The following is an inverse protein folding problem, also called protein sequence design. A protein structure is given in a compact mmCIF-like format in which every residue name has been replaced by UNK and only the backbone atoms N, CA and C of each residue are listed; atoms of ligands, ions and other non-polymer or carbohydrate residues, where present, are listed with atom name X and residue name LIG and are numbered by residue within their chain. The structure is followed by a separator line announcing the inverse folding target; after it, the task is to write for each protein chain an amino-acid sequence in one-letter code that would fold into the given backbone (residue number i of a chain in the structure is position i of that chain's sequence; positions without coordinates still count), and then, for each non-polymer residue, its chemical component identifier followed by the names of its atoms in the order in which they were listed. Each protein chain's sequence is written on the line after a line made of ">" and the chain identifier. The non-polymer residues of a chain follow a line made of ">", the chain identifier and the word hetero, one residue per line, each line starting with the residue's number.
data_IF_515641829450
#
_entry.id   IF_515641829450
#
_cell.length_a   1.000
_cell.length_b   1.000
_cell.length_c   1.000
_cell.angle_alpha   90.00
_cell.angle_beta   90.00
_cell.angle_gamma   90.00
#
_symmetry.space_group_name_H-M   'P 1'
#
loop_
_entity.id
_entity.type
_entity.pdbx_description
1 polymer ?
#
# COMPACT_ATOMS: atom_id res chain seq x y z
N UNK A 1 66.04 -5.44 -44.25
CA UNK A 1 66.81 -4.95 -42.66
C UNK A 1 66.06 -3.76 -42.34
N UNK A 2 65.30 -3.74 -41.67
CA UNK A 2 64.84 -2.56 -40.43
C UNK A 2 64.16 -3.01 -39.23
N UNK A 3 63.98 -2.12 -38.19
CA UNK A 3 63.33 -2.51 -36.82
C UNK A 3 62.16 -2.40 -36.54
N UNK A 4 61.36 -4.07 -35.92
CA UNK A 4 60.41 -3.89 -35.05
C UNK A 4 60.14 -3.05 -34.26
N UNK A 5 58.94 -2.09 -34.69
CA UNK A 5 58.41 -1.14 -33.41
C UNK A 5 56.99 -2.11 -32.74
N UNK A 6 57.38 -2.34 -31.41
CA UNK A 6 56.15 -3.25 -30.79
C UNK A 6 55.17 -2.28 -30.02
N UNK A 7 54.12 -2.21 -30.80
CA UNK A 7 53.05 -1.76 -29.94
C UNK A 7 52.24 -2.40 -29.05
N UNK A 8 52.54 -1.58 -28.22
CA UNK A 8 51.54 -2.33 -26.89
C UNK A 8 50.40 -1.81 -26.84
N UNK A 9 49.86 -3.13 -26.73
CA UNK A 9 48.43 -3.17 -26.46
C UNK A 9 47.97 -2.90 -25.16
N UNK A 10 47.53 -1.78 -24.93
CA UNK A 10 47.04 -1.24 -23.11
C UNK A 10 45.19 -2.07 -23.58
N UNK A 11 45.30 -3.08 -22.74
CA UNK A 11 44.14 -3.59 -22.17
C UNK A 11 43.10 -3.06 -21.39
N UNK A 12 42.06 -2.19 -21.61
CA UNK A 12 41.12 -1.26 -20.75
C UNK A 12 40.39 -2.34 -20.54
N UNK A 13 40.65 -3.12 -19.18
CA UNK A 13 39.13 -3.82 -18.68
C UNK A 13 38.16 -2.91 -17.97
N UNK A 14 36.83 -2.72 -18.38
CA UNK A 14 35.81 -2.09 -17.95
C UNK A 14 35.74 -3.01 -16.50
N UNK A 15 35.91 -2.53 -15.66
CA UNK A 15 35.20 -3.03 -13.90
C UNK A 15 34.02 -2.64 -14.02
N UNK A 16 32.96 -2.98 -14.59
CA UNK A 16 31.47 -3.36 -14.39
C UNK A 16 31.54 -3.46 -13.07
N UNK A 17 31.30 -2.85 -12.01
CA UNK A 17 30.79 -3.17 -10.91
C UNK A 17 29.20 -2.96 -10.86
N UNK A 18 28.87 -4.37 -10.94
CA UNK A 18 27.89 -4.80 -10.77
C UNK A 18 27.12 -4.37 -9.41
N UNK A 19 26.77 -3.47 -9.26
CA UNK A 19 26.11 -2.73 -7.48
C UNK A 19 24.82 -3.98 -7.65
N UNK A 20 24.64 -4.62 -6.84
CA UNK A 20 23.59 -5.15 -6.67
C UNK A 20 22.13 -4.42 -5.74
N UNK A 21 21.74 -4.25 -7.14
CA UNK A 21 20.30 -3.76 -6.93
C UNK A 21 19.38 -4.40 -5.51
N UNK A 22 19.60 -4.66 -4.49
CA UNK A 22 19.02 -4.93 -3.67
C UNK A 22 17.60 -4.15 -3.54
N UNK A 23 17.09 -4.53 -4.41
CA UNK A 23 15.94 -3.79 -4.39
C UNK A 23 14.94 -5.02 -3.39
N UNK A 24 15.03 -4.54 -1.49
CA UNK A 24 14.29 -4.78 -0.67
C UNK A 24 12.84 -4.33 -0.94
N UNK A 25 12.64 -6.43 -1.21
CA UNK A 25 10.93 -6.07 -1.61
C UNK A 25 10.40 -5.55 0.14
N UNK A 26 9.64 -4.78 0.27
CA UNK A 26 9.05 -3.91 1.41
C UNK A 26 8.63 -5.06 2.36
N UNK A 27 8.82 -5.95 3.43
CA UNK A 27 8.26 -6.36 4.14
C UNK A 27 6.80 -6.40 4.68
N UNK A 28 6.22 -7.25 4.33
CA UNK A 28 4.47 -7.15 5.33
C UNK A 28 4.46 -6.17 6.32
N UNK A 29 3.77 -5.34 7.02
CA UNK A 29 3.89 -4.47 7.83
C UNK A 29 3.36 -5.57 9.50
N UNK A 30 3.71 -5.24 10.14
CA UNK A 30 3.35 -5.61 12.04
C UNK A 30 2.17 -5.31 12.41
N UNK A 31 1.45 -5.66 13.05
CA UNK A 31 0.08 -5.19 13.92
C UNK A 31 0.58 -3.60 14.23
N UNK A 32 1.39 -3.67 15.33
CA UNK A 32 2.27 -2.44 15.76
C UNK A 32 2.32 -1.09 15.03
N UNK A 33 2.84 -1.45 13.35
CA UNK A 33 3.40 -0.68 12.46
C UNK A 33 2.02 0.09 12.20
N UNK A 34 1.09 -1.49 11.60
CA UNK A 34 -0.11 -1.04 10.90
C UNK A 34 -1.24 0.14 11.69
N UNK A 35 -1.22 -0.43 12.85
CA UNK A 35 -1.60 0.23 14.24
C UNK A 35 -1.30 1.84 14.36
N UNK A 36 0.40 2.14 14.47
CA UNK A 36 0.78 3.36 13.85
C UNK A 36 0.19 4.54 12.94
N UNK A 37 0.31 3.59 12.04
CA UNK A 37 0.62 4.06 10.63
C UNK A 37 -1.01 4.86 10.37
N UNK A 38 -2.01 3.64 10.13
CA UNK A 38 -3.04 3.65 10.24
C UNK A 38 -4.18 4.91 11.07
N UNK A 39 -4.28 4.47 12.07
CA UNK A 39 -4.73 5.23 13.13
C UNK A 39 -5.14 6.59 13.46
N UNK A 40 -6.29 6.99 13.24
CA UNK A 40 -6.20 8.77 13.31
C UNK A 40 -5.92 9.60 11.97
N UNK A 41 -5.93 8.56 11.03
CA UNK A 41 -5.49 9.16 9.34
C UNK A 41 -6.03 8.68 8.64
N UNK A 42 -5.84 10.17 7.30
CA UNK A 42 -6.78 9.93 6.42
C UNK A 42 -5.91 9.42 5.03
N UNK A 43 -6.40 8.77 4.18
CA UNK A 43 -5.43 8.42 2.97
C UNK A 43 -5.87 8.34 1.54
N UNK A 44 -5.69 8.55 0.53
CA UNK A 44 -6.27 8.67 -1.07
C UNK A 44 -6.18 7.43 -1.70
N UNK A 45 -7.35 6.80 -2.35
CA UNK A 45 -7.40 5.50 -3.02
C UNK A 45 -6.75 5.72 -4.03
N UNK A 46 -5.50 5.36 -4.86
CA UNK A 46 -4.80 5.66 -5.65
C UNK A 46 -5.27 4.43 -6.90
N UNK A 47 -5.23 3.07 -6.11
CA UNK A 47 -5.75 2.19 -6.95
C UNK A 47 -6.48 1.39 -6.49
N UNK A 48 -7.44 0.83 -6.60
CA UNK A 48 -8.48 -0.10 -6.03
C UNK A 48 -9.81 -0.66 -7.28
N UNK A 49 -9.75 -2.38 -7.11
CA UNK A 49 -10.58 -2.95 -7.62
C UNK A 49 -12.40 -2.22 -7.42
N UNK A 50 -12.48 -2.08 -6.38
CA UNK A 50 -13.94 -1.81 -6.12
C UNK A 50 -14.23 -0.83 -5.69
N UNK A 51 -13.60 0.28 -5.12
CA UNK A 51 -13.43 1.66 -5.04
C UNK A 51 -13.40 2.36 -5.82
N UNK A 52 -13.90 4.05 -6.36
CA UNK A 52 -13.15 4.73 -7.00
C UNK A 52 -11.89 5.78 -6.67
N UNK A 53 -11.13 5.45 -7.64
CA UNK A 53 -9.55 6.68 -7.67
C UNK A 53 -10.38 7.68 -6.80
N UNK A 54 -9.54 8.10 -6.21
CA UNK A 54 -9.21 9.57 -5.38
C UNK A 54 -10.61 9.52 -4.28
N UNK A 55 -11.05 8.58 -3.96
CA UNK A 55 -11.82 8.51 -3.10
C UNK A 55 -10.93 8.71 -1.57
N UNK A 56 -11.54 9.15 -0.31
CA UNK A 56 -10.88 9.59 0.70
C UNK A 56 -11.06 8.52 1.81
N UNK A 57 -9.80 7.66 2.09
CA UNK A 57 -10.41 6.28 3.44
C UNK A 57 -9.80 7.55 4.84
N UNK A 58 -10.57 7.48 5.71
CA UNK A 58 -9.72 7.79 7.24
C UNK A 58 -10.37 6.79 7.58
N UNK A 59 -9.19 5.94 9.01
CA UNK A 59 -9.43 4.85 9.63
C UNK A 59 -9.27 5.45 11.40
N UNK A 60 -10.42 5.88 11.84
CA UNK A 60 -10.83 6.07 12.98
C UNK A 60 -9.96 5.16 14.02
N UNK A 61 -9.06 5.47 15.11
CA UNK A 61 -8.09 4.53 16.60
C UNK A 61 -9.74 3.51 16.88
N UNK A 62 -10.50 4.04 17.16
CA UNK A 62 -11.71 3.19 17.05
C UNK A 62 -11.99 2.03 16.56
N UNK A 63 -11.63 1.57 15.70
CA UNK A 63 -11.68 0.35 14.51
C UNK A 63 -12.50 0.67 13.86
N UNK A 64 -13.53 1.87 13.17
CA UNK A 64 -14.29 2.31 12.84
C UNK A 64 -13.08 3.11 10.74
N UNK A 65 -13.68 3.18 9.75
CA UNK A 65 -13.45 4.11 9.11
C UNK A 65 -14.59 4.25 7.91
N UNK A 66 -14.38 5.59 7.62
CA UNK A 66 -15.12 6.16 6.68
C UNK A 66 -14.33 6.64 5.46
N UNK A 67 -15.58 6.79 3.95
CA UNK A 67 -15.00 6.69 2.98
C UNK A 67 -15.49 8.11 2.52
N UNK A 68 -14.92 9.05 2.08
CA UNK A 68 -15.42 10.46 0.89
C UNK A 68 -15.39 9.71 -0.09
N UNK A 69 -16.25 9.88 -0.93
CA UNK A 69 -15.94 9.69 -2.71
C UNK A 69 -15.83 10.52 -3.32
N UNK A 70 -15.66 10.83 -4.34
CA UNK A 70 -15.37 12.15 -4.83
C UNK A 70 -16.31 12.95 -5.70
N UNK A 71 -17.36 12.37 -5.36
CA UNK A 71 -18.80 13.00 -6.02
C UNK A 71 -19.49 13.92 -4.60
N UNK A 72 -17.91 13.78 -3.62
CA UNK A 72 -18.53 14.84 -2.05
C UNK A 72 -19.64 13.57 -1.15
N UNK A 73 -19.95 12.74 -1.76
CA UNK A 73 -21.09 11.87 -0.65
C UNK A 73 -20.10 11.33 0.19
N UNK A 74 -20.42 10.59 1.58
CA UNK A 74 -19.64 10.30 2.37
C UNK A 74 -20.60 8.69 3.02
N UNK A 75 -19.69 7.62 2.47
CA UNK A 75 -20.04 6.21 3.17
C UNK A 75 -19.59 5.70 4.37
N UNK A 76 -20.79 6.29 5.14
CA UNK A 76 -20.11 6.45 6.89
C UNK A 76 -20.02 4.81 7.32
N UNK A 77 -18.99 4.49 8.29
CA UNK A 77 -18.72 3.58 9.20
C UNK A 77 -18.70 2.48 9.35
N UNK A 78 -17.86 1.48 8.39
CA UNK A 78 -18.12 0.48 8.70
C UNK A 78 -16.71 -0.29 9.07
N UNK A 79 -16.13 -1.40 10.04
CA UNK A 79 -15.20 -1.63 10.66
C UNK A 79 -13.51 -2.31 9.92
N UNK A 80 -12.65 -1.71 10.54
CA UNK A 80 -11.51 -2.60 10.45
C UNK A 80 -10.51 -2.93 11.67
N UNK A 81 -10.05 -4.12 11.28
CA UNK A 81 -9.14 -4.72 12.52
C UNK A 81 -8.22 -5.48 11.80
N UNK A 82 -6.91 -5.88 12.97
CA UNK A 82 -6.25 -6.30 12.23
C UNK A 82 -6.27 -7.95 13.01
N UNK A 83 -6.38 -8.64 12.37
CA UNK A 83 -6.34 -10.32 13.14
C UNK A 83 -4.64 -10.76 13.84
N UNK A 84 -5.32 -11.89 14.86
CA UNK A 84 -3.90 -12.20 14.98
C UNK A 84 -2.82 -12.87 14.15
N UNK A 85 -3.21 -12.76 12.67
CA UNK A 85 -2.20 -13.33 11.84
C UNK A 85 -1.56 -11.66 10.86
N UNK A 86 -1.60 -11.07 11.46
CA UNK A 86 -0.95 -9.43 11.08
C UNK A 86 -1.76 -9.11 10.10
N UNK A 87 -3.12 -9.64 9.53
CA UNK A 87 -3.96 -9.41 8.29
C UNK A 87 -4.96 -8.42 8.71
N UNK A 88 -4.85 -7.21 7.70
CA UNK A 88 -5.61 -6.14 8.13
C UNK A 88 -6.70 -6.52 7.48
N UNK A 89 -7.87 -6.34 7.52
CA UNK A 89 -9.43 -6.96 7.00
C UNK A 89 -10.16 -5.49 7.38
N UNK A 90 -10.60 -5.21 6.65
CA UNK A 90 -11.68 -4.26 6.17
C UNK A 90 -13.61 -4.91 6.31
N UNK A 91 -14.16 -4.57 6.88
CA UNK A 91 -15.41 -5.16 6.95
C UNK A 91 -15.85 -3.85 6.13
N UNK A 92 -16.95 -4.74 5.49
CA UNK A 92 -18.19 -3.69 4.91
C UNK A 92 -19.66 -3.76 4.96
N UNK A 93 -20.74 -3.12 4.73
CA UNK A 93 -21.93 -3.55 5.48
C UNK A 93 -22.85 -3.32 3.73
N UNK A 94 -22.95 -4.76 3.18
CA UNK A 94 -23.65 -5.23 1.83
C UNK A 94 -25.12 -4.91 2.24
N UNK A 95 -25.76 -3.95 1.88
CA UNK A 95 -27.71 -4.00 2.14
C UNK A 95 -28.15 -3.93 0.72
N UNK A 96 -29.22 -5.16 0.97
CA UNK A 96 -30.20 -5.89 -0.66
C UNK A 96 -31.44 -5.70 0.43
N UNK A 97 -32.47 -5.13 -0.78
CA UNK A 97 -33.94 -4.87 -0.26
C UNK A 97 -33.83 -5.35 0.77
N UNK A 98 -33.62 -6.39 1.32
CA UNK A 98 -34.30 -7.52 2.44
C UNK A 98 -33.51 -7.48 3.84
N UNK A 99 -32.23 -6.98 3.67
CA UNK A 99 -31.41 -7.32 4.38
C UNK A 99 -30.08 -5.88 4.66
N UNK A 100 -29.40 -6.85 5.46
CA UNK A 100 -27.70 -6.62 5.68
C UNK A 100 -26.68 -7.40 5.98
N UNK A 101 -26.10 -7.67 4.99
CA UNK A 101 -24.98 -8.60 5.05
C UNK A 101 -23.89 -7.90 5.19
N UNK A 102 -22.83 -8.65 5.43
CA UNK A 102 -21.40 -8.14 5.76
C UNK A 102 -20.20 -9.38 4.96
N UNK A 103 -19.77 -8.19 3.94
CA UNK A 103 -18.51 -8.70 3.72
C UNK A 103 -17.19 -8.40 3.75
N UNK A 104 -16.33 -9.02 4.36
CA UNK A 104 -14.46 -9.02 4.96
C UNK A 104 -13.59 -8.98 3.74
N UNK A 105 -12.67 -8.26 3.80
CA UNK A 105 -11.78 -8.23 3.08
C UNK A 105 -10.32 -8.20 3.76
N UNK A 106 -9.58 -9.47 4.17
CA UNK A 106 -8.58 -9.59 4.86
C UNK A 106 -7.22 -9.73 3.78
N UNK A 107 -6.01 -9.43 4.19
CA UNK A 107 -4.88 -9.43 4.11
C UNK A 107 -3.70 -8.51 4.20
N UNK A 108 -2.30 -8.92 3.41
CA UNK A 108 -1.22 -7.99 4.13
C UNK A 108 -1.37 -6.76 3.71
N UNK A 109 -0.38 -5.89 4.22
CA UNK A 109 0.04 -4.56 3.71
C UNK A 109 1.54 -4.32 3.76
N UNK A 110 2.11 -3.87 2.68
CA UNK A 110 3.54 -3.54 2.44
C UNK A 110 3.23 -1.82 2.51
N UNK A 111 4.52 -1.18 2.55
CA UNK A 111 4.93 -0.12 1.94
C UNK A 111 5.03 0.32 0.68
N UNK A 112 4.29 0.94 -0.21
CA UNK A 112 4.65 1.56 -1.10
C UNK A 112 5.12 3.04 -1.08
N UNK A 113 6.84 3.10 -0.93
CA UNK A 113 7.53 3.84 -0.61
C UNK A 113 7.33 4.88 0.57
N UNK A 114 7.88 6.34 1.09
CA UNK A 114 7.68 6.50 2.17
C UNK A 114 6.23 6.84 2.69
N UNK A 115 5.36 7.25 1.96
CA UNK A 115 3.93 7.95 2.53
C UNK A 115 2.65 6.74 1.19
N UNK A 116 3.07 5.59 1.23
CA UNK A 116 1.75 4.57 1.05
C UNK A 116 2.05 3.30 1.06
N UNK A 117 0.49 3.40 0.97
CA UNK A 117 0.40 1.45 1.06
C UNK A 117 -0.02 0.62 0.25
N UNK A 118 0.50 -0.18 0.35
CA UNK A 118 -0.32 -1.46 -0.84
C UNK A 118 -1.12 -2.62 0.22
N UNK A 119 -1.84 -2.37 0.04
CA UNK A 119 -2.86 -3.99 0.55
C UNK A 119 -3.31 -4.93 -0.60
N UNK A 120 -2.89 -6.21 -0.10
CA UNK A 120 -3.33 -7.44 -0.96
C UNK A 120 -3.83 -8.12 -0.26
N UNK A 121 -4.48 -9.06 -1.24
CA UNK A 121 -5.63 -9.89 -0.68
C UNK A 121 -5.43 -11.19 -0.16
N UNK A 122 -5.52 -12.31 -0.05
CA UNK A 122 -5.29 -13.25 0.95
C UNK A 122 -4.66 -14.55 -0.06
N UNK A 123 -4.82 -13.90 -1.34
CA UNK A 123 -3.71 -14.60 -2.35
C UNK A 123 -2.16 -13.91 -2.23
N UNK A 124 -2.53 -12.99 -1.63
CA UNK A 124 -0.77 -12.21 -1.99
C UNK A 124 -1.28 -11.25 -3.29
N UNK A 125 -2.40 -11.57 -4.15
CA UNK A 125 -2.53 -10.37 -5.25
C UNK A 125 -2.66 -8.74 -4.59
N UNK A 126 -2.35 -7.34 -5.19
CA UNK A 126 -2.24 -6.14 -4.50
C UNK A 126 -3.39 -6.05 -5.54
N UNK A 127 -4.80 -5.26 -4.41
CA UNK A 127 -5.78 -5.20 -4.90
C UNK A 127 -6.49 -3.72 -4.18
N UNK A 128 -5.36 -2.70 -3.49
CA UNK A 128 -5.53 -1.63 -3.26
C UNK A 128 -3.93 -0.58 -3.23
N UNK A 129 -4.44 0.39 -3.49
CA UNK A 129 -2.99 1.30 -2.69
C UNK A 129 -3.44 2.07 -2.34
N UNK A 130 -3.00 3.42 -0.90
CA UNK A 130 -3.42 4.30 -0.39
C UNK A 130 -2.27 5.15 0.14
N UNK A 131 -2.45 6.43 -0.53
CA UNK A 131 -1.71 7.44 -0.45
C UNK A 131 -1.93 7.81 1.00
N UNK A 132 -1.02 8.85 1.93
CA UNK A 132 -1.11 9.40 3.07
C UNK A 132 -1.37 10.73 2.73
N UNK A 133 -2.73 10.95 3.37
CA UNK A 133 -2.81 12.21 2.85
C UNK A 133 -2.86 13.35 4.22
N UNK A 134 -2.60 13.06 5.31
CA UNK A 134 -2.69 13.47 6.75
C UNK A 134 -3.34 12.74 7.34
N UNK A 135 -3.24 13.59 8.79
CA UNK A 135 -3.65 13.19 10.20
C UNK A 135 -4.74 13.73 10.31
N UNK A 136 -6.10 13.02 10.87
CA UNK A 136 -7.31 13.31 11.12
C UNK A 136 -8.54 12.63 10.39
N UNK A 137 -9.56 13.24 10.64
CA UNK A 137 -10.95 12.60 9.54
C UNK A 137 -11.44 13.77 8.43
N UNK A 138 -11.02 13.33 7.39
CA UNK A 138 -11.32 13.10 5.83
C UNK A 138 -11.25 14.66 5.67
N UNK A 139 -10.12 15.52 5.68
CA UNK A 139 -9.68 16.44 6.03
C UNK A 139 -9.84 17.21 5.27
N UNK A 140 -11.00 18.38 5.76
CA UNK A 140 -11.52 19.23 5.47
C UNK A 140 -10.57 20.26 4.50
#
# INVERSE_FOLDING_TARGET
>A
MKQSILFLFLLFVPFLFSAPNVSAQAGYLSTAELKKILSDRTFLITASDDIPKSSHIYFASDGKYTILFPSGNVRSSDTWKIDENNNFCLRRARRSGSGTDYISHCGKVSLAGANALTLYNEKGDPYKILQLVGNGDLLK
#
